data_IF_206969316701
#
_entry.id   IF_206969316701
#
_cell.length_a   1.000
_cell.length_b   1.000
_cell.length_c   1.000
_cell.angle_alpha   90.00
_cell.angle_beta   90.00
_cell.angle_gamma   90.00
#
_symmetry.space_group_name_H-M   'P 1'
#
loop_
_entity.id
_entity.type
_entity.pdbx_description
1 polymer ?
#
# COMPACT_ATOMS: atom_id res chain seq x y z
N UNK A 1 -6.80 6.56 -9.82
CA UNK A 1 -6.22 5.01 -9.53
C UNK A 1 -4.67 4.70 -10.13
N UNK A 2 -4.66 4.84 -11.86
CA UNK A 2 -3.60 5.26 -12.52
C UNK A 2 -2.10 6.25 -11.67
N UNK A 3 -2.53 6.86 -11.01
CA UNK A 3 -1.67 7.95 -10.40
C UNK A 3 -0.86 7.49 -9.34
N UNK A 4 -1.59 6.65 -8.82
CA UNK A 4 -1.33 6.47 -7.05
C UNK A 4 -0.49 4.59 -7.70
N UNK A 5 -1.10 3.84 -8.37
CA UNK A 5 -0.26 2.84 -8.80
C UNK A 5 1.06 3.02 -9.38
N UNK A 6 1.11 4.00 -10.66
CA UNK A 6 2.67 4.34 -11.37
C UNK A 6 3.35 5.02 -10.19
N UNK A 7 3.18 5.67 -8.73
CA UNK A 7 4.03 5.87 -7.89
C UNK A 7 4.53 4.79 -6.98
N UNK A 8 3.25 4.24 -6.67
CA UNK A 8 3.98 2.96 -6.20
C UNK A 8 4.68 2.32 -7.24
N UNK A 9 4.80 2.05 -8.08
CA UNK A 9 5.87 1.27 -9.02
C UNK A 9 7.57 1.84 -9.05
N UNK A 10 7.04 3.31 -9.32
CA UNK A 10 8.13 3.93 -8.99
C UNK A 10 9.16 4.23 -7.61
N UNK A 11 8.37 4.02 -6.34
CA UNK A 11 8.96 3.81 -5.39
C UNK A 11 9.56 2.34 -5.08
N UNK A 12 8.93 1.65 -5.79
CA UNK A 12 9.02 0.18 -5.51
C UNK A 12 10.80 -0.35 -6.41
N UNK A 13 10.68 0.53 -7.94
CA UNK A 13 11.51 0.80 -8.82
C UNK A 13 12.97 1.36 -8.26
N UNK A 14 12.96 2.46 -7.82
CA UNK A 14 13.63 3.79 -7.88
C UNK A 14 14.42 3.26 -6.15
N UNK A 15 13.70 2.87 -5.68
CA UNK A 15 14.30 2.45 -3.49
C UNK A 15 14.68 1.39 -3.55
N UNK A 16 14.65 0.42 -4.49
CA UNK A 16 14.07 -1.18 -4.56
C UNK A 16 13.59 -1.78 -2.96
N UNK A 17 12.40 -1.66 -2.51
CA UNK A 17 11.78 -1.42 -1.78
C UNK A 17 10.90 -2.03 -1.70
N UNK A 18 9.39 -3.12 -1.21
CA UNK A 18 8.79 -4.16 -1.07
C UNK A 18 7.71 -2.85 -0.73
N UNK A 19 6.46 -3.05 -2.33
CA UNK A 19 5.62 -2.08 -2.03
C UNK A 19 4.23 -2.57 -2.23
N UNK A 20 3.43 -2.93 -1.15
CA UNK A 20 1.93 -3.17 -1.29
C UNK A 20 0.90 -2.33 -1.62
N UNK A 21 0.09 -2.00 -2.33
CA UNK A 21 -1.08 -1.41 -2.83
C UNK A 21 -2.59 -1.79 -2.85
N UNK A 22 -3.34 -1.34 -1.91
CA UNK A 22 -4.77 -2.20 -1.56
C UNK A 22 -5.46 -0.73 -2.32
N UNK A 23 -6.55 -0.94 -3.37
CA UNK A 23 -7.60 0.28 -3.38
C UNK A 23 -8.84 -0.29 -3.53
N UNK A 24 -9.77 0.11 -3.04
CA UNK A 24 -11.25 -0.33 -3.07
C UNK A 24 -12.20 1.11 -4.07
N UNK A 25 -12.81 0.55 -4.72
CA UNK A 25 -13.36 1.38 -5.21
C UNK A 25 -15.12 1.08 -5.01
N UNK A 26 -15.85 1.98 -5.37
CA UNK A 26 -17.51 2.16 -4.96
C UNK A 26 -18.38 1.07 -5.68
N UNK A 27 -17.54 0.53 -6.79
CA UNK A 27 -18.06 0.07 -7.92
C UNK A 27 -17.69 -1.60 -8.32
N UNK A 28 -16.63 -1.83 -7.21
CA UNK A 28 -15.91 -2.95 -7.18
C UNK A 28 -16.04 -4.15 -5.53
N UNK A 29 -16.15 -5.37 -6.38
CA UNK A 29 -16.25 -5.97 -4.89
C UNK A 29 -15.12 -6.28 -4.75
N UNK A 30 -13.65 -6.66 -5.38
CA UNK A 30 -12.93 -6.75 -5.67
C UNK A 30 -11.84 -5.60 -5.71
N UNK A 31 -11.09 -5.34 -4.74
CA UNK A 31 -10.06 -4.12 -4.19
C UNK A 31 -8.93 -4.49 -5.91
N UNK A 32 -8.62 -3.30 -5.84
CA UNK A 32 -7.21 -3.29 -6.88
C UNK A 32 -5.83 -3.59 -6.18
N UNK A 33 -5.10 -4.40 -6.50
CA UNK A 33 -3.70 -5.24 -5.60
C UNK A 33 -2.72 -4.89 -6.72
N UNK A 34 -1.54 -4.11 -6.47
CA UNK A 34 -0.24 -4.08 -6.75
C UNK A 34 0.97 -4.51 -6.19
N UNK A 35 1.64 -5.20 -6.35
CA UNK A 35 1.51 -5.89 -7.67
C UNK A 35 0.97 -6.94 -8.14
N UNK A 36 0.27 -7.80 -7.41
CA UNK A 36 0.13 -9.19 -7.43
C UNK A 36 -1.62 -9.08 -5.68
N UNK A 37 -2.44 -10.10 -6.33
CA UNK A 37 -2.75 -10.17 -4.69
C UNK A 37 -2.22 -11.56 -3.66
N UNK A 38 -1.37 -11.90 -3.85
CA UNK A 38 -0.29 -12.94 -3.65
C UNK A 38 0.64 -12.15 -2.97
N UNK A 39 1.56 -11.31 -3.20
CA UNK A 39 2.62 -10.75 -2.74
C UNK A 39 1.87 -9.74 -1.60
N UNK A 40 1.12 -8.62 -2.36
CA UNK A 40 -0.06 -8.00 -0.88
C UNK A 40 -0.50 -8.60 -0.10
N UNK A 41 -1.02 -10.06 -0.13
CA UNK A 41 -1.41 -11.12 0.66
C UNK A 41 -0.20 -11.39 2.12
N UNK A 42 1.07 -11.31 1.45
CA UNK A 42 2.02 -12.00 2.48
C UNK A 42 2.69 -10.81 2.52
N UNK A 43 3.03 -9.33 1.87
CA UNK A 43 2.97 -8.10 2.70
C UNK A 43 2.65 -7.53 3.90
N UNK A 44 0.85 -7.71 3.62
CA UNK A 44 0.48 -7.56 5.01
C UNK A 44 0.72 -8.46 5.93
N UNK A 45 0.78 -9.65 5.77
CA UNK A 45 1.36 -10.44 7.11
C UNK A 45 2.39 -10.34 7.75
N UNK A 46 3.32 -10.23 7.03
CA UNK A 46 5.10 -9.58 7.16
C UNK A 46 4.60 -8.22 8.19
N UNK A 47 3.67 -7.27 8.06
CA UNK A 47 3.60 -6.61 8.18
C UNK A 47 2.86 -6.34 9.32
N UNK A 48 2.00 -7.36 9.84
CA UNK A 48 1.29 -7.65 10.89
C UNK A 48 2.40 -8.24 12.18
N UNK A 49 2.96 -9.09 11.82
CA UNK A 49 3.55 -10.00 12.32
C UNK A 49 4.88 -8.95 12.97
N UNK A 50 5.23 -7.60 12.51
CA UNK A 50 6.18 -6.81 13.04
C UNK A 50 5.52 -6.51 14.41
N UNK A 51 6.09 -6.06 15.56
CA UNK A 51 6.22 -5.45 16.78
C UNK A 51 5.00 -4.24 16.71
N UNK A 52 4.63 -3.85 17.12
CA UNK A 52 3.45 -2.89 17.42
C UNK A 52 4.36 -1.59 17.10
N UNK A 53 5.01 -1.10 17.90
CA UNK A 53 5.98 0.02 17.53
C UNK A 53 6.74 0.01 16.34
N UNK A 54 7.33 -0.73 15.53
CA UNK A 54 7.59 -1.06 14.41
C UNK A 54 6.54 -0.72 13.01
N UNK A 55 5.01 -1.20 13.34
CA UNK A 55 4.57 -1.16 12.69
C UNK A 55 3.44 0.37 12.40
N UNK A 56 3.68 1.26 13.73
CA UNK A 56 3.11 2.74 14.47
C UNK A 56 4.27 3.52 13.47
N UNK A 57 5.30 3.38 13.30
CA UNK A 57 6.69 4.32 13.21
C UNK A 57 6.27 5.70 12.44
N UNK A 58 5.93 5.14 11.17
CA UNK A 58 6.04 5.14 9.98
C UNK A 58 4.61 5.70 9.27
N UNK A 59 3.61 5.21 10.33
CA UNK A 59 1.62 5.29 9.35
C UNK A 59 1.70 6.98 9.63
N UNK A 60 1.33 6.96 8.50
CA UNK A 60 0.51 8.22 8.29
C UNK A 60 -0.90 8.19 7.81
N UNK A 61 -1.92 8.93 7.91
CA UNK A 61 -3.02 9.12 7.38
C UNK A 61 -2.83 10.45 6.30
N UNK A 62 -3.60 10.34 4.99
CA UNK A 62 -3.82 11.67 4.06
C UNK A 62 -4.40 12.41 5.06
N UNK A 63 -3.56 13.44 5.49
CA UNK A 63 -4.45 14.86 5.93
C UNK A 63 -5.37 15.23 4.61
N UNK A 64 -6.54 15.69 4.85
CA UNK A 64 -7.52 16.31 3.94
C UNK A 64 -6.89 17.70 3.72
N UNK A 65 -6.57 18.18 2.89
CA UNK A 65 -6.57 19.30 2.07
C UNK A 65 -7.65 19.95 2.38
N UNK A 66 -8.31 20.40 3.44
CA UNK A 66 -9.34 21.41 3.86
C UNK A 66 -9.26 22.69 3.58
N UNK A 67 -9.07 23.56 2.47
CA UNK A 67 -9.06 24.32 1.96
C UNK A 67 -10.04 25.78 2.94
#
# INVERSE_FOLDING_TARGET
>A
MKGLLKKSDELKTLCDVEVATVIYGPYKNEPYTFPNKDVVRNTFIKFKELPTLNRSKNMVTREEFTM
#
